data_IF_416358303352
#
_entry.id   IF_416358303352
#
_cell.length_a   1.000
_cell.length_b   1.000
_cell.length_c   1.000
_cell.angle_alpha   90.00
_cell.angle_beta   90.00
_cell.angle_gamma   90.00
#
_symmetry.space_group_name_H-M   'P 1'
#
loop_
_entity.id
_entity.type
_entity.pdbx_description
1 polymer ?
#
# COMPACT_ATOMS: atom_id res chain seq x y z
N UNK A 1 29.35 -14.78 -14.87
CA UNK A 1 28.84 -15.48 -13.49
C UNK A 1 27.05 -16.32 -13.93
N UNK A 2 26.87 -16.93 -12.88
CA UNK A 2 25.16 -17.87 -13.06
C UNK A 2 24.67 -16.73 -12.50
N UNK A 3 23.09 -16.95 -13.45
CA UNK A 3 22.46 -16.30 -13.28
C UNK A 3 21.60 -16.50 -11.87
N UNK A 4 21.22 -15.68 -11.36
CA UNK A 4 20.43 -15.95 -9.88
C UNK A 4 19.23 -16.67 -10.70
N UNK A 5 18.74 -18.04 -10.16
CA UNK A 5 17.15 -18.12 -10.20
C UNK A 5 16.07 -18.38 -8.85
N UNK A 6 15.10 -18.37 -9.11
CA UNK A 6 14.24 -18.26 -8.31
C UNK A 6 12.96 -19.34 -8.89
N UNK A 7 12.68 -20.02 -8.42
CA UNK A 7 11.37 -21.24 -9.01
C UNK A 7 11.82 -21.42 -10.33
N UNK A 8 12.79 -21.48 -11.14
CA UNK A 8 13.34 -21.55 -12.24
C UNK A 8 13.20 -20.57 -13.08
N UNK A 9 13.13 -19.25 -12.84
CA UNK A 9 12.91 -18.11 -13.04
C UNK A 9 14.21 -17.17 -13.26
N UNK A 10 14.65 -16.59 -14.37
CA UNK A 10 15.90 -15.78 -13.93
C UNK A 10 16.03 -14.55 -13.65
N UNK A 11 16.50 -14.43 -12.50
CA UNK A 11 16.38 -13.30 -12.14
C UNK A 11 17.90 -11.99 -12.61
N UNK A 12 17.24 -11.37 -13.30
CA UNK A 12 18.39 -9.87 -13.48
C UNK A 12 19.12 -9.26 -12.58
N UNK A 13 20.39 -9.78 -12.83
CA UNK A 13 21.31 -8.67 -12.12
C UNK A 13 21.60 -7.07 -11.95
N UNK A 14 20.12 -6.92 -11.45
CA UNK A 14 20.22 -5.42 -11.65
C UNK A 14 19.51 -4.66 -10.12
N UNK A 15 18.86 -3.12 -10.59
CA UNK A 15 18.31 -2.96 -9.57
C UNK A 15 17.33 -2.05 -9.50
N UNK A 16 16.40 -1.75 -8.07
CA UNK A 16 15.67 -1.07 -8.53
C UNK A 16 15.87 0.09 -7.51
N UNK A 17 15.49 1.55 -8.53
CA UNK A 17 15.90 2.70 -8.40
C UNK A 17 14.74 4.10 -7.62
N UNK A 18 14.40 3.63 -6.46
CA UNK A 18 13.61 4.55 -5.59
C UNK A 18 13.58 6.07 -5.65
N UNK A 19 12.63 6.94 -4.96
CA UNK A 19 12.46 8.07 -5.00
C UNK A 19 11.97 8.52 -3.66
N UNK A 20 12.56 9.70 -3.09
CA UNK A 20 12.18 9.74 -1.60
C UNK A 20 10.61 10.76 -1.94
N UNK A 21 9.96 10.50 -0.81
CA UNK A 21 8.32 10.70 -0.75
C UNK A 21 8.26 10.86 1.02
N UNK A 22 7.69 11.59 1.00
CA UNK A 22 6.97 12.23 2.23
C UNK A 22 5.23 11.30 2.26
N UNK A 23 5.25 10.68 3.28
CA UNK A 23 4.34 9.61 3.71
C UNK A 23 3.70 10.02 4.95
N UNK A 24 2.47 9.67 5.15
CA UNK A 24 1.49 9.45 6.30
C UNK A 24 1.01 8.21 6.28
N UNK A 25 0.36 7.44 7.81
CA UNK A 25 -0.53 6.54 8.16
C UNK A 25 -1.67 7.16 8.56
N UNK A 26 -2.79 6.62 8.29
CA UNK A 26 -3.82 6.87 9.37
C UNK A 26 -4.85 5.73 9.48
N UNK A 27 -5.52 5.36 10.77
CA UNK A 27 -6.44 4.42 11.29
C UNK A 27 -7.66 5.11 10.97
N UNK A 28 -8.58 4.21 10.02
CA UNK A 28 -9.73 4.52 9.67
C UNK A 28 -11.04 3.29 10.57
N UNK A 29 -11.68 3.75 11.76
CA UNK A 29 -12.09 2.86 12.15
C UNK A 29 -14.04 2.94 11.67
N UNK A 30 -14.43 2.04 12.06
CA UNK A 30 -16.03 2.17 11.94
C UNK A 30 -16.86 1.41 12.81
N UNK A 31 -18.61 1.53 12.76
CA UNK A 31 -19.23 0.59 13.09
C UNK A 31 -18.83 -0.90 12.75
N UNK A 32 -18.71 -1.49 11.52
CA UNK A 32 -18.40 -2.56 11.08
C UNK A 32 -16.98 -2.47 10.25
N UNK A 33 -16.43 -3.72 10.01
CA UNK A 33 -15.50 -3.92 8.65
C UNK A 33 -15.90 -3.54 7.40
N UNK A 34 -17.03 -3.66 7.27
CA UNK A 34 -17.86 -3.59 5.55
C UNK A 34 -17.25 -2.07 5.50
N UNK A 35 -17.78 -1.32 6.66
CA UNK A 35 -18.03 0.12 6.35
C UNK A 35 -16.70 0.71 6.54
N UNK A 36 -15.43 0.38 7.39
CA UNK A 36 -14.06 0.94 7.73
C UNK A 36 -13.30 0.64 5.76
N UNK A 37 -14.05 -0.78 5.55
CA UNK A 37 -13.22 -0.51 4.24
C UNK A 37 -14.43 -0.09 3.07
N UNK A 38 -15.65 0.29 3.14
CA UNK A 38 -15.82 1.58 2.40
C UNK A 38 -15.29 2.98 2.69
N UNK A 39 -14.85 3.12 3.18
CA UNK A 39 -14.36 4.53 3.80
C UNK A 39 -13.26 4.13 3.00
N UNK A 40 -12.22 3.51 3.26
CA UNK A 40 -10.92 3.60 3.24
C UNK A 40 -10.53 3.38 1.55
N UNK A 41 -11.54 2.59 0.50
CA UNK A 41 -11.45 2.55 -0.86
C UNK A 41 -11.74 3.45 -1.48
N UNK A 42 -12.90 4.24 -1.05
CA UNK A 42 -13.46 5.42 -1.47
C UNK A 42 -12.20 6.53 -1.04
N UNK A 43 -11.29 6.40 0.16
CA UNK A 43 -10.40 7.78 0.20
C UNK A 43 -9.40 7.48 -0.69
N UNK A 44 -9.05 6.29 -1.02
CA UNK A 44 -7.80 6.23 -1.55
C UNK A 44 -7.96 5.39 -3.09
N UNK A 45 -8.97 6.30 -3.45
CA UNK A 45 -9.62 6.00 -5.23
C UNK A 45 -8.84 7.28 -5.71
N UNK A 46 -8.72 6.95 -6.84
CA UNK A 46 -7.80 8.35 -7.48
C UNK A 46 -6.33 9.11 -7.04
N UNK A 47 -6.20 7.52 -6.38
CA UNK A 47 -4.23 8.45 -5.74
C UNK A 47 -3.43 7.40 -6.53
N UNK A 48 -3.05 6.90 -7.68
CA UNK A 48 -2.56 5.96 -7.86
C UNK A 48 -0.38 5.98 -8.51
N UNK A 49 -0.84 7.50 -8.43
CA UNK A 49 0.92 8.07 -9.16
C UNK A 49 0.79 9.62 -8.71
N UNK A 50 1.30 10.19 -8.09
CA UNK A 50 1.82 11.65 -7.63
C UNK A 50 2.14 12.27 -9.89
N UNK A 51 2.56 11.31 -10.21
CA UNK A 51 2.57 12.34 -11.97
C UNK A 51 1.09 12.92 -12.11
N UNK A 52 0.35 12.08 -11.70
CA UNK A 52 -1.19 12.36 -12.44
C UNK A 52 -2.15 12.53 -11.26
N UNK A 53 -1.96 12.40 -10.07
CA UNK A 53 -2.97 12.39 -8.60
C UNK A 53 -2.44 12.98 -7.95
N UNK A 54 -3.10 13.74 -7.48
CA UNK A 54 -2.71 14.28 -5.79
C UNK A 54 -2.22 13.34 -4.94
N UNK A 55 -2.54 12.42 -4.87
CA UNK A 55 -1.22 11.58 -3.97
C UNK A 55 -1.01 10.18 -4.12
N UNK A 56 -0.28 9.39 -3.56
CA UNK A 56 0.05 8.36 -4.16
C UNK A 56 -1.05 7.71 -2.42
N UNK A 57 -1.65 6.33 -2.73
CA UNK A 57 -2.65 6.04 -1.28
C UNK A 57 -3.16 4.65 -1.52
N UNK A 58 -2.64 3.80 -0.72
CA UNK A 58 -3.71 2.31 -0.69
C UNK A 58 -4.27 1.89 0.92
N UNK A 59 -4.44 0.87 1.29
CA UNK A 59 -4.97 0.27 2.19
C UNK A 59 -3.95 -0.59 2.34
N UNK A 60 -3.29 -0.31 3.38
CA UNK A 60 -1.86 -1.33 4.27
C UNK A 60 -2.23 -2.67 4.94
N UNK A 61 -3.15 -2.58 5.73
CA UNK A 61 -3.58 -3.75 6.29
C UNK A 61 -5.30 -3.69 7.67
N UNK A 62 -6.16 -4.20 7.22
CA UNK A 62 -7.11 -4.64 8.47
C UNK A 62 -6.73 -4.59 9.74
N UNK A 63 -7.26 -3.93 10.61
CA UNK A 63 -6.47 -4.08 12.30
C UNK A 63 -7.98 -4.91 12.89
N UNK A 64 -7.51 -5.42 13.97
CA UNK A 64 -8.64 -6.21 14.71
C UNK A 64 -9.18 -5.03 15.84
N UNK A 65 -9.97 -5.18 16.64
CA UNK A 65 -10.65 -4.18 17.42
C UNK A 65 -9.61 -4.10 18.51
N UNK A 66 -9.29 -5.24 19.05
CA UNK A 66 -8.23 -5.18 20.12
C UNK A 66 -6.56 -3.78 19.66
N UNK A 67 -6.51 -3.58 18.83
CA UNK A 67 -5.37 -2.74 18.04
C UNK A 67 -5.55 -1.30 17.45
N UNK A 68 -7.29 -1.16 17.40
CA UNK A 68 -7.85 0.14 17.12
C UNK A 68 -7.64 1.05 18.97
N UNK A 69 -7.79 2.51 18.69
CA UNK A 69 -8.04 3.57 20.14
C UNK A 69 -9.46 3.55 20.49
N UNK A 70 -10.47 3.11 19.48
CA UNK A 70 -11.92 3.41 19.81
C UNK A 70 -13.01 1.90 20.42
#
# INVERSE_FOLDING_TARGET
MPNMSVNGMTIDDTFAEAFGMRATAIVITAPSRKWARQAAITMTGFATSVIGCGCEAAIDLDLPPSATPD
#
